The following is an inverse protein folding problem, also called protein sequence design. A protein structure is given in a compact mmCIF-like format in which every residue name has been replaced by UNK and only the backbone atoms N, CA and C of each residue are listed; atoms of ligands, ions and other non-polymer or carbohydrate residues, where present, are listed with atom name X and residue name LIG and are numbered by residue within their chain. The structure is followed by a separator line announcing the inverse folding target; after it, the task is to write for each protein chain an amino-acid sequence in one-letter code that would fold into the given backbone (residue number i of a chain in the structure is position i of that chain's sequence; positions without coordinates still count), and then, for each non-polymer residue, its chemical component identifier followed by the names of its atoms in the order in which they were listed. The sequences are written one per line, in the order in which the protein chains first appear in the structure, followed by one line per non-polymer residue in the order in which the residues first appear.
data_IF_770378779754
#
_entry.id   IF_770378779754
#
_cell.length_a   1.000
_cell.length_b   1.000
_cell.length_c   1.000
_cell.angle_alpha   90.00
_cell.angle_beta   90.00
_cell.angle_gamma   90.00
#
_symmetry.space_group_name_H-M   'P 1'
#
loop_
_entity.id
_entity.type
_entity.pdbx_description
1 polymer ?
#
# COMPACT_ATOMS: atom_id res chain seq x y z
N UNK A 1 -15.84 5.73 -3.99
CA UNK A 1 -14.70 4.60 -2.88
C UNK A 1 -13.24 4.60 -3.69
N UNK A 2 -12.53 4.26 -2.52
CA UNK A 2 -11.09 4.80 -3.08
C UNK A 2 -10.15 3.65 -2.46
N UNK A 3 -9.30 3.34 -3.64
CA UNK A 3 -8.15 2.46 -3.35
C UNK A 3 -6.96 3.55 -3.14
N UNK A 4 -6.25 3.28 -2.01
CA UNK A 4 -4.90 3.77 -1.73
C UNK A 4 -3.95 2.29 -1.97
N UNK A 5 -3.17 2.95 -3.12
CA UNK A 5 -2.03 1.62 -3.53
C UNK A 5 -0.67 2.30 -2.86
N UNK A 6 0.22 1.71 -2.02
CA UNK A 6 1.51 1.56 -1.79
C UNK A 6 2.33 1.05 -2.96
N UNK A 7 3.07 1.62 -3.19
CA UNK A 7 4.28 1.57 -4.56
C UNK A 7 5.10 0.63 -4.29
N UNK A 8 6.37 0.26 -3.53
CA UNK A 8 7.42 -0.36 -3.26
C UNK A 8 6.96 -2.06 -2.55
N UNK A 9 7.47 -3.21 -3.54
CA UNK A 9 6.84 -4.20 -3.38
C UNK A 9 5.66 -4.75 -3.38
N UNK A 10 4.53 -3.27 -3.53
CA UNK A 10 3.65 -3.62 -3.95
C UNK A 10 2.89 -3.63 -5.35
N UNK A 11 3.29 -2.70 -5.78
CA UNK A 11 2.33 -2.40 -7.14
C UNK A 11 4.05 -3.09 -8.12
N UNK A 12 5.45 -2.81 -8.13
CA UNK A 12 6.25 -2.79 -8.60
C UNK A 12 7.43 -3.14 -7.49
N UNK A 13 8.36 -3.79 -7.85
CA UNK A 13 9.79 -4.14 -7.12
C UNK A 13 10.47 -2.74 -7.05
N UNK A 14 11.06 -2.54 -5.95
CA UNK A 14 11.75 -1.72 -5.23
C UNK A 14 12.43 -0.68 -6.24
N UNK A 15 13.34 -1.42 -7.13
CA UNK A 15 14.49 -0.39 -8.07
C UNK A 15 13.50 -1.01 -9.28
N UNK A 16 12.34 -0.94 -9.35
CA UNK A 16 11.49 -0.48 -10.66
C UNK A 16 10.89 0.93 -10.60
N UNK A 17 11.16 1.54 -11.87
CA UNK A 17 11.05 2.96 -11.50
C UNK A 17 10.06 3.37 -12.36
N UNK A 18 9.12 2.61 -13.32
CA UNK A 18 7.86 2.71 -13.98
C UNK A 18 6.79 1.42 -13.95
N UNK A 19 5.85 1.91 -13.82
CA UNK A 19 4.79 0.51 -13.85
C UNK A 19 4.61 -0.19 -15.08
N UNK A 20 4.38 -1.20 -14.96
CA UNK A 20 4.84 -2.14 -15.87
C UNK A 20 2.84 -2.38 -16.40
N UNK A 21 2.69 -3.23 -17.78
CA UNK A 21 1.69 -2.74 -17.92
C UNK A 21 0.45 -3.57 -17.61
N UNK A 22 1.19 -4.98 -16.67
CA UNK A 22 0.10 -5.36 -15.97
C UNK A 22 -0.63 -4.32 -14.49
N UNK A 23 0.11 -3.75 -14.15
CA UNK A 23 -0.50 -2.52 -12.98
C UNK A 23 -0.94 -1.39 -13.80
N UNK A 24 -0.77 -1.15 -15.13
CA UNK A 24 -1.92 0.02 -15.86
C UNK A 24 -3.39 -0.88 -16.08
N UNK A 25 -3.19 -2.24 -16.23
CA UNK A 25 -4.50 -2.50 -16.72
C UNK A 25 -4.92 -2.91 -15.56
N UNK A 26 -4.77 -3.59 -13.96
CA UNK A 26 -4.93 -3.23 -13.36
C UNK A 26 -5.86 -1.83 -12.37
N UNK A 27 -4.85 -0.68 -12.45
CA UNK A 27 -5.63 0.44 -12.14
C UNK A 27 -7.14 0.59 -12.85
N UNK A 28 -6.64 0.62 -14.34
CA UNK A 28 -7.51 0.62 -15.47
C UNK A 28 -8.99 0.04 -15.10
N UNK A 29 -9.16 -1.22 -14.99
CA UNK A 29 -10.25 -1.71 -14.66
C UNK A 29 -10.62 -1.72 -12.98
N UNK A 30 -10.11 -1.38 -11.75
CA UNK A 30 -10.78 -0.68 -10.74
C UNK A 30 -11.41 0.78 -11.34
N UNK A 31 -10.68 1.31 -12.24
CA UNK A 31 -12.00 3.06 -12.25
C UNK A 31 -12.51 2.21 -13.78
N UNK A 32 -13.01 1.40 -14.45
CA UNK A 32 -14.07 0.63 -15.28
C UNK A 32 -15.12 0.54 -14.09
N UNK A 33 -15.06 -0.12 -12.81
CA UNK A 33 -15.95 -0.47 -11.43
C UNK A 33 -16.18 0.71 -10.98
N UNK A 34 -15.61 1.86 -11.05
CA UNK A 34 -16.04 3.18 -10.21
C UNK A 34 -15.36 3.11 -9.12
N UNK A 35 -14.11 2.38 -9.07
CA UNK A 35 -13.09 2.49 -7.75
C UNK A 35 -11.93 3.61 -8.25
N UNK A 36 -11.89 4.65 -7.73
CA UNK A 36 -10.64 5.47 -7.75
C UNK A 36 -9.26 4.85 -7.28
N UNK A 37 -8.24 5.32 -7.96
CA UNK A 37 -6.98 4.83 -7.34
C UNK A 37 -6.11 5.95 -6.98
N UNK A 38 -5.46 6.08 -5.77
CA UNK A 38 -4.73 6.85 -5.41
C UNK A 38 -3.23 6.34 -4.90
N UNK A 39 -2.24 7.17 -5.13
CA UNK A 39 -0.35 6.13 -4.65
C UNK A 39 -0.26 7.13 -3.26
N UNK A 40 0.22 6.24 -2.48
CA UNK A 40 0.44 6.20 -0.99
C UNK A 40 1.91 5.64 -0.07
N UNK A 41 2.66 6.28 -0.77
CA UNK A 41 4.05 5.95 -0.44
C UNK A 41 5.11 6.38 0.52
N UNK A 42 5.52 5.94 1.72
CA UNK A 42 6.62 6.29 2.58
C UNK A 42 7.76 6.41 1.13
N UNK A 43 8.05 6.42 0.27
CA UNK A 43 8.96 6.52 -0.74
C UNK A 43 9.33 8.37 -0.81
N UNK A 44 10.64 9.08 -1.31
CA UNK A 44 10.72 10.70 -1.84
C UNK A 44 9.83 10.89 -2.46
N UNK A 45 9.69 11.95 -2.59
CA UNK A 45 8.13 12.78 -3.50
C UNK A 45 8.57 12.84 -4.63
N UNK A 46 9.84 12.34 -5.32
CA UNK A 46 10.16 12.36 -6.83
C UNK A 46 10.34 10.82 -7.04
N UNK A 47 9.88 9.94 -6.67
CA UNK A 47 9.32 8.76 -7.05
C UNK A 47 8.00 7.96 -7.39
N UNK A 48 7.52 8.83 -5.79
CA UNK A 48 6.16 8.70 -6.20
C UNK A 48 5.55 9.42 -7.11
N UNK A 49 5.78 10.49 -7.36
CA UNK A 49 5.19 11.85 -8.65
C UNK A 49 5.76 11.24 -9.92
N UNK A 50 6.82 10.60 -10.05
CA UNK A 50 7.43 10.20 -11.24
C UNK A 50 6.52 8.94 -12.07
N UNK A 51 6.15 7.84 -10.82
CA UNK A 51 5.57 6.54 -10.90
C UNK A 51 3.97 7.07 -11.09
N UNK A 52 3.72 8.01 -10.25
CA UNK A 52 1.76 8.37 -10.92
C UNK A 52 1.68 9.15 -12.25
N UNK A 53 2.62 9.90 -13.14
CA UNK A 53 2.02 10.01 -14.15
C UNK A 53 2.20 9.09 -15.04
N UNK A 54 2.48 8.09 -14.81
CA UNK A 54 2.31 7.38 -16.16
C UNK A 54 1.12 6.39 -15.94
N UNK A 55 0.30 6.58 -14.81
CA UNK A 55 -0.81 6.07 -14.46
C UNK A 55 -2.35 6.66 -14.27
N UNK A 56 -3.53 6.00 -14.62
CA UNK A 56 -4.26 7.11 -14.65
C UNK A 56 -4.83 7.18 -12.80
N UNK A 57 -4.05 7.45 -11.77
CA UNK A 57 -4.62 7.73 -10.37
C UNK A 57 -5.09 9.13 -10.31
N UNK A 58 -6.12 8.91 -9.43
CA UNK A 58 -6.70 10.53 -8.68
C UNK A 58 -5.64 11.62 -8.54
N UNK A 59 -4.81 11.04 -7.71
CA UNK A 59 -3.79 11.45 -6.58
C UNK A 59 -2.72 10.56 -6.17
N UNK A 60 -1.27 11.39 -5.50
CA UNK A 60 -0.26 10.62 -5.04
C UNK A 60 -0.17 11.40 -4.32
N UNK A 61 0.17 10.80 -3.02
CA UNK A 61 0.73 11.07 -1.74
C UNK A 61 2.27 10.71 -1.53
N UNK A 62 3.00 11.43 -1.76
CA UNK A 62 4.33 10.55 -1.48
C UNK A 62 5.00 11.02 0.11
N UNK A 63 6.02 10.78 0.43
CA UNK A 63 6.02 11.05 2.26
C UNK A 63 5.01 10.32 3.01
N UNK A 64 4.37 9.55 3.04
CA UNK A 64 3.50 9.09 3.54
C UNK A 64 3.27 9.21 5.14
N UNK A 65 4.24 8.98 5.30
CA UNK A 65 5.10 8.69 6.64
C UNK A 65 3.84 7.48 7.43
N UNK A 66 3.39 6.61 6.54
CA UNK A 66 2.73 5.74 7.24
C UNK A 66 3.65 4.83 8.27
N UNK A 67 2.98 4.71 9.47
CA UNK A 67 1.64 4.45 9.85
C UNK A 67 1.15 5.31 10.48
N UNK A 68 1.56 6.75 10.71
CA UNK A 68 1.10 7.92 10.72
C UNK A 68 -0.12 8.42 10.24
N UNK A 69 -1.42 9.10 10.50
CA UNK A 69 -2.78 9.91 9.89
C UNK A 69 -2.31 10.52 8.59
N UNK A 70 -1.03 11.16 8.33
CA UNK A 70 -0.91 12.23 7.01
C UNK A 70 -0.97 11.93 5.95
N UNK A 71 -1.28 10.93 5.05
CA UNK A 71 -1.96 10.20 4.06
C UNK A 71 -3.19 10.04 3.89
N UNK A 72 -3.63 9.41 4.69
CA UNK A 72 -4.93 9.03 5.24
C UNK A 72 -5.98 9.90 5.27
N UNK A 73 -5.89 10.73 6.47
CA UNK A 73 -6.29 12.14 6.57
C UNK A 73 -6.34 12.95 5.25
N UNK A 74 -5.51 13.30 4.72
CA UNK A 74 -5.13 13.96 3.40
C UNK A 74 -6.28 13.23 2.41
N UNK A 75 -6.40 12.14 2.15
CA UNK A 75 -7.45 11.66 0.81
C UNK A 75 -8.29 11.50 1.51
N UNK A 76 -8.87 11.28 3.31
CA UNK A 76 -10.32 11.68 3.14
C UNK A 76 -11.16 12.73 2.89
N UNK A 77 -9.97 14.09 3.13
CA UNK A 77 -10.34 15.36 2.92
C UNK A 77 -10.29 15.47 1.27
N UNK A 78 -9.38 15.21 0.57
CA UNK A 78 -8.77 15.53 -1.21
C UNK A 78 -10.10 15.16 -1.91
N UNK A 79 -10.38 13.62 -1.06
CA UNK A 79 -11.98 13.37 -1.57
C UNK A 79 -13.11 13.11 -1.20
N UNK A 80 -13.39 13.86 -0.38
CA UNK A 80 -14.68 14.16 0.87
C UNK A 80 -14.80 12.68 1.22
N UNK A 81 -14.19 11.69 1.32
CA UNK A 81 -14.75 10.20 1.88
C UNK A 81 -14.21 10.16 2.93
N UNK A 82 -15.16 8.94 4.25
CA UNK A 82 -15.59 8.75 5.54
C UNK A 82 -14.44 7.79 5.27
N UNK A 83 -13.31 7.50 6.14
CA UNK A 83 -12.39 6.12 6.32
C UNK A 83 -12.97 4.58 5.76
N UNK A 84 -14.29 4.52 6.48
CA UNK A 84 -14.81 3.01 5.92
C UNK A 84 -15.47 3.17 4.09
N UNK A 85 -15.22 4.00 3.75
CA UNK A 85 -14.90 4.54 2.02
C UNK A 85 -13.43 4.20 1.04
N UNK A 86 -12.78 3.90 2.44
CA UNK A 86 -11.22 3.85 1.82
C UNK A 86 -10.47 2.22 2.26
N UNK A 87 -10.15 1.77 0.99
CA UNK A 87 -9.49 0.83 0.93
C UNK A 87 -8.07 0.72 1.29
N UNK A 88 -6.85 0.70 1.76
CA UNK A 88 -5.20 0.59 1.53
C UNK A 88 -4.76 -1.14 1.11
N UNK A 89 -4.07 -0.63 0.61
CA UNK A 89 -3.31 -2.27 -0.61
C UNK A 89 -2.01 -1.66 -0.15
N UNK A 90 -1.43 -2.56 0.38
CA UNK A 90 0.46 -3.01 0.92
C UNK A 90 0.48 -3.69 1.34
N UNK A 91 2.09 -4.67 1.25
CA UNK A 91 2.97 -5.49 1.37
C UNK A 91 3.46 -5.95 3.16
N UNK A 92 2.82 -4.05 3.59
CA UNK A 92 3.64 -4.02 4.85
C UNK A 92 2.98 -3.76 6.08
N UNK A 93 2.80 -5.43 6.93
CA UNK A 93 2.07 -5.19 7.80
C UNK A 93 2.00 -4.39 8.71
N UNK A 94 3.31 -3.27 9.12
CA UNK A 94 3.29 -2.06 9.98
C UNK A 94 2.76 -0.96 9.31
N UNK A 95 3.16 -0.53 8.11
CA UNK A 95 2.96 0.94 7.91
C UNK A 95 1.44 0.61 7.42
N UNK A 96 0.95 -0.22 6.32
CA UNK A 96 0.13 -0.15 5.50
C UNK A 96 -1.42 -0.85 6.25
N UNK A 97 -1.13 -2.24 6.99
CA UNK A 97 -2.32 -2.96 7.56
C UNK A 97 -2.33 -2.40 8.87
N UNK A 98 -1.34 -1.98 9.80
CA UNK A 98 -1.69 -1.63 11.47
C UNK A 98 -2.30 -0.07 10.90
N UNK A 99 -1.06 0.98 9.91
CA UNK A 99 -1.60 2.43 9.78
C UNK A 99 -3.32 2.35 9.42
N UNK A 100 -3.74 1.57 8.03
CA UNK A 100 -4.67 1.37 7.85
C UNK A 100 -6.02 1.54 8.65
N UNK A 101 -5.61 0.06 9.60
CA UNK A 101 -6.73 -0.14 10.55
C UNK A 101 -6.73 0.64 11.75
N UNK A 102 -5.60 1.50 12.33
CA UNK A 102 -5.57 2.27 13.48
C UNK A 102 -6.55 3.31 12.94
N UNK A 103 -6.68 4.02 12.00
CA UNK A 103 -7.34 5.02 11.13
C UNK A 103 -8.53 4.85 10.39
N UNK A 104 -9.36 3.54 10.82
CA UNK A 104 -10.56 2.98 10.38
C UNK A 104 -10.89 2.81 8.78
N UNK A 105 -9.77 2.38 7.82
CA UNK A 105 -9.73 2.10 6.43
C UNK A 105 -10.07 0.68 6.73
N UNK A 106 -10.67 -0.18 5.53
CA UNK A 106 -10.06 -1.28 4.95
C UNK A 106 -8.73 -1.64 4.50
N UNK A 107 -8.37 -2.75 5.08
CA UNK A 107 -6.81 -3.20 4.68
C UNK A 107 -6.67 -4.17 3.89
N UNK A 108 -6.21 -4.26 2.82
CA UNK A 108 -5.54 -5.36 1.95
C UNK A 108 -4.11 -5.22 2.21
N UNK A 109 -3.53 -6.68 2.40
CA UNK A 109 -2.18 -7.09 2.37
C UNK A 109 -1.93 -8.19 1.28
N UNK A 110 -0.94 -7.34 0.48
CA UNK A 110 -0.40 -8.60 -0.55
C UNK A 110 0.87 -9.13 -0.33
N UNK A 111 1.47 -10.16 -0.72
CA UNK A 111 2.87 -10.67 -0.98
C UNK A 111 3.45 -9.52 -1.20
N UNK A 112 4.43 -9.44 -0.93
CA UNK A 112 5.71 -8.52 -1.23
C UNK A 112 6.06 -8.72 -2.94
N UNK A 113 6.28 -8.48 -3.99
CA UNK A 113 6.91 -8.45 -4.97
C UNK A 113 8.47 -8.98 -5.26
N UNK A 114 8.85 -8.43 -4.42
CA UNK A 114 10.50 -8.75 -4.44
C UNK A 114 10.76 -8.78 -2.87
N UNK A 115 11.89 -9.82 -2.65
CA UNK A 115 12.80 -9.41 -1.58
C UNK A 115 13.81 -8.31 -1.15
N UNK A 116 13.91 -7.70 -2.33
CA UNK A 116 14.76 -6.44 -2.21
C UNK A 116 14.28 -5.79 -1.78
N UNK A 117 14.99 -5.42 0.39
CA UNK A 117 14.38 -4.01 0.69
C UNK A 117 15.19 -2.72 1.00
N UNK A 118 14.72 -1.57 1.43
CA UNK A 118 15.45 -0.61 2.04
C UNK A 118 15.79 -1.22 3.26
N UNK A 119 17.47 -0.39 3.45
CA UNK A 119 17.98 -0.84 5.15
C UNK A 119 17.32 -0.37 6.25
N UNK A 120 16.27 0.56 5.50
CA UNK A 120 15.15 1.15 7.15
C UNK A 120 14.07 -0.14 7.24
N UNK A 121 13.26 -0.51 5.89
CA UNK A 121 12.63 -2.06 6.08
C UNK A 121 13.10 -3.44 6.81
N UNK A 122 14.26 -3.33 7.32
CA UNK A 122 14.58 -4.58 8.24
C UNK A 122 14.56 -4.37 9.31
N UNK A 123 14.14 -2.79 10.19
CA UNK A 123 13.65 -2.80 11.58
C UNK A 123 12.24 -3.02 11.53
N UNK A 124 11.43 -3.04 10.32
CA UNK A 124 10.24 -3.07 10.36
C UNK A 124 10.09 -4.57 9.87
N UNK A 125 10.80 -5.33 9.32
CA UNK A 125 10.38 -6.37 9.33
C UNK A 125 11.12 -7.53 10.41
N UNK A 126 11.36 -6.86 11.29
CA UNK A 126 11.52 -7.51 12.57
C UNK A 126 10.77 -7.69 13.29
N UNK A 127 10.26 -6.34 13.33
CA UNK A 127 8.32 -6.43 14.27
C UNK A 127 7.09 -7.16 13.36
N UNK A 128 7.37 -7.48 11.62
CA UNK A 128 6.45 -8.24 11.24
C UNK A 128 6.91 -9.45 11.39
N UNK A 129 7.56 -9.99 11.94
CA UNK A 129 8.04 -11.36 12.07
C UNK A 129 7.63 -11.86 13.28
N UNK A 130 7.59 -10.60 14.03
CA UNK A 130 7.03 -10.66 15.50
C UNK A 130 5.48 -11.23 15.42
N UNK A 131 4.77 -10.44 14.92
CA UNK A 131 3.46 -10.41 14.43
C UNK A 131 2.95 -11.52 13.68
N UNK A 132 3.61 -11.84 12.64
CA UNK A 132 3.30 -13.26 12.04
C UNK A 132 3.50 -14.03 13.06
N UNK A 133 4.60 -14.19 13.73
CA UNK A 133 4.87 -15.32 14.45
C UNK A 133 4.05 -15.75 15.75
N UNK A 134 3.39 -14.46 16.19
CA UNK A 134 2.02 -14.62 16.84
C UNK A 134 0.50 -14.98 16.26
N UNK A 135 0.70 -14.55 14.99
CA UNK A 135 -0.81 -15.14 14.19
C UNK A 135 -0.60 -16.74 13.47
N UNK A 136 0.83 -16.74 13.27
CA UNK A 136 0.15 -18.10 12.85
C UNK A 136 0.59 -19.07 14.18
N UNK A 137 0.75 -18.64 15.66
CA UNK A 137 0.30 -19.70 16.51
C UNK A 137 -1.24 -19.81 17.06
N UNK A 138 -1.59 -18.44 16.60
CA UNK A 138 -3.15 -18.39 16.68
C UNK A 138 -3.80 -19.14 15.63
N UNK A 139 -3.02 -19.72 14.67
CA UNK A 139 -3.92 -20.49 13.54
C UNK A 139 -4.85 -19.24 12.58
N UNK A 140 -4.21 -17.69 12.64
CA UNK A 140 -4.92 -16.92 11.90
C UNK A 140 -4.48 -16.59 10.45
N UNK A 141 -3.22 -16.21 10.62
CA UNK A 141 -2.35 -16.49 9.52
C UNK A 141 -0.94 -16.91 9.31
N UNK A 142 -0.74 -17.70 8.16
CA UNK A 142 0.49 -18.44 7.79
C UNK A 142 1.24 -17.52 6.68
N UNK A 143 2.78 -17.08 7.07
CA UNK A 143 3.43 -16.36 5.76
C UNK A 143 2.94 -17.64 4.66
N UNK A 144 2.89 -16.50 3.63
CA UNK A 144 2.74 -17.47 1.85
C UNK A 144 1.43 -18.54 1.94
N UNK A 145 0.32 -17.76 3.07
CA UNK A 145 -1.44 -18.26 2.77
C UNK A 145 -1.84 -18.46 1.57
N UNK A 146 -0.79 -16.64 1.08
CA UNK A 146 -1.20 -16.49 -0.35
C UNK A 146 -0.55 -16.54 -1.38
N UNK A 147 0.35 -17.00 -1.51
CA UNK A 147 1.48 -16.96 -2.64
C UNK A 147 1.65 -17.83 -3.46
N UNK A 148 0.35 -18.09 -4.52
CA UNK A 148 -0.07 -18.71 -5.19
C UNK A 148 -0.11 -18.02 -6.39
#
# INVERSE_FOLDING_TARGET
QLLLCDIDNTLVAYDEECPNQDVIDFINKLKMNGIEVALCSNSPSSRGKNFGKHLPVSNTYPFSCKPFPFCFKKAMRDHGLKANQIAILGDQMYTDILGGNIWGLYTILTAPIAIKDRNITKVFRFFEELIYGYLEKKKLLKRGDFDD
#
